data_IF_338145145591
#
_entry.id   IF_338145145591
#
_cell.length_a   1.000
_cell.length_b   1.000
_cell.length_c   1.000
_cell.angle_alpha   90.00
_cell.angle_beta   90.00
_cell.angle_gamma   90.00
#
_symmetry.space_group_name_H-M   'P 1'
#
loop_
_entity.id
_entity.type
_entity.pdbx_description
1 polymer ?
#
# COMPACT_ATOMS: atom_id res chain seq x y z
N UNK A 1 -26.63 1.16 25.90
CA UNK A 1 -25.83 0.84 24.51
C UNK A 1 -26.95 2.03 23.87
N UNK A 2 -26.98 2.88 23.41
CA UNK A 2 -28.03 4.02 22.58
C UNK A 2 -26.99 3.93 20.91
N UNK A 3 -27.08 2.87 20.11
CA UNK A 3 -26.78 3.11 18.92
C UNK A 3 -27.84 2.84 17.79
N UNK A 4 -28.05 3.97 16.75
CA UNK A 4 -28.72 4.03 15.90
C UNK A 4 -27.82 3.28 14.52
N UNK A 5 -28.98 2.05 14.16
CA UNK A 5 -28.21 1.39 13.12
C UNK A 5 -28.85 2.37 11.51
N UNK A 6 -27.84 2.28 11.02
CA UNK A 6 -28.32 3.52 9.90
C UNK A 6 -27.39 2.72 8.88
N UNK A 7 -28.05 3.02 7.40
CA UNK A 7 -27.64 2.55 6.28
C UNK A 7 -26.06 3.87 6.04
N UNK A 8 -24.80 2.97 5.22
CA UNK A 8 -23.70 3.73 5.08
C UNK A 8 -24.41 4.64 4.08
N UNK A 9 -23.99 5.90 4.33
CA UNK A 9 -24.49 7.33 3.22
C UNK A 9 -23.16 7.31 2.30
N UNK A 10 -23.83 8.28 1.44
CA UNK A 10 -22.27 8.81 0.26
C UNK A 10 -21.51 9.39 1.65
N UNK A 11 -20.52 9.47 1.33
CA UNK A 11 -19.22 10.10 1.56
C UNK A 11 -18.83 11.65 0.17
N UNK A 12 -19.44 12.38 0.21
CA UNK A 12 -19.47 13.65 -0.92
C UNK A 12 -20.04 12.78 -1.96
N UNK A 13 -18.97 12.39 -3.36
CA UNK A 13 -19.55 11.34 -4.23
C UNK A 13 -19.23 10.49 -4.05
N UNK A 14 -18.54 10.10 -3.13
CA UNK A 14 -17.55 8.80 -2.96
C UNK A 14 -18.90 7.49 -2.51
N UNK A 15 -19.57 6.69 -3.69
CA UNK A 15 -19.88 5.26 -2.74
C UNK A 15 -19.72 4.81 -1.58
N UNK A 16 -19.83 5.09 -0.47
CA UNK A 16 -19.31 4.20 0.52
C UNK A 16 -20.31 2.82 1.27
N UNK A 17 -21.30 2.80 0.47
CA UNK A 17 -22.22 2.20 0.97
C UNK A 17 -21.73 0.96 -0.02
N UNK A 18 -21.43 1.09 -1.16
CA UNK A 18 -20.68 -0.15 -2.07
C UNK A 18 -19.43 -0.14 -1.72
N UNK A 19 -18.51 0.58 -1.31
CA UNK A 19 -17.16 -0.07 -0.88
C UNK A 19 -17.67 -0.80 0.35
N UNK A 20 -18.49 -0.56 1.43
CA UNK A 20 -18.41 -1.59 2.54
C UNK A 20 -19.42 -2.80 2.33
N UNK A 21 -20.01 -2.53 1.24
CA UNK A 21 -20.49 -3.77 0.73
C UNK A 21 -20.19 -5.14 0.48
N UNK A 22 -18.83 -4.66 -0.05
CA UNK A 22 -17.91 -5.84 -0.81
C UNK A 22 -17.35 -6.69 0.52
N UNK A 23 -17.15 -5.71 1.67
CA UNK A 23 -16.92 -6.52 2.91
C UNK A 23 -17.84 -7.38 3.70
N UNK A 24 -19.20 -7.12 3.03
CA UNK A 24 -20.51 -7.59 3.98
C UNK A 24 -20.79 -6.64 4.97
N UNK A 25 -20.36 -5.35 5.01
CA UNK A 25 -20.93 -4.63 5.81
C UNK A 25 -22.41 -3.87 4.91
N UNK A 26 -23.04 -3.47 5.58
CA UNK A 26 -24.54 -3.25 4.83
C UNK A 26 -25.33 -2.27 5.91
N UNK A 27 -24.59 -1.85 7.55
CA UNK A 27 -24.92 -1.61 8.54
C UNK A 27 -24.20 -0.72 8.95
N UNK A 28 -24.58 0.52 9.86
CA UNK A 28 -23.57 1.37 10.64
C UNK A 28 -24.00 1.35 11.99
N UNK A 29 -23.35 1.49 12.75
CA UNK A 29 -23.60 1.99 14.22
C UNK A 29 -23.36 3.30 14.87
N UNK A 30 -24.02 4.41 14.77
CA UNK A 30 -23.40 5.61 14.77
C UNK A 30 -24.48 6.93 15.63
N UNK A 31 -24.22 7.53 16.95
CA UNK A 31 -22.90 7.72 17.48
C UNK A 31 -22.74 6.86 18.34
N UNK A 32 -21.86 5.86 18.56
CA UNK A 32 -21.11 4.97 19.49
C UNK A 32 -21.05 5.32 20.74
N UNK A 33 -21.86 4.97 22.11
CA UNK A 33 -21.70 5.32 23.17
C UNK A 33 -21.47 4.16 24.34
N UNK A 34 -19.91 3.87 24.40
CA UNK A 34 -19.50 2.75 25.58
C UNK A 34 -19.69 1.55 24.74
N UNK A 35 -18.73 0.72 24.19
CA UNK A 35 -18.41 -0.80 24.59
C UNK A 35 -18.23 -1.21 25.69
N UNK A 36 -19.22 -2.10 26.46
CA UNK A 36 -18.95 -2.71 27.12
C UNK A 36 -18.66 -4.29 26.72
N UNK A 37 -17.14 -4.29 27.15
CA UNK A 37 -16.88 -6.04 26.76
C UNK A 37 -17.45 -6.74 27.76
N UNK A 38 -18.23 -7.44 26.56
CA UNK A 38 -19.00 -8.71 27.62
C UNK A 38 -17.98 -10.32 27.40
N UNK A 39 -17.26 -10.25 26.49
CA UNK A 39 -16.50 -11.36 26.40
C UNK A 39 -15.31 -11.23 25.43
N UNK A 40 -14.00 -11.71 25.62
CA UNK A 40 -13.06 -12.11 24.90
C UNK A 40 -12.30 -13.06 24.61
N UNK A 41 -11.60 -13.04 23.76
CA UNK A 41 -10.77 -14.56 23.45
C UNK A 41 -11.17 -15.40 21.63
N UNK A 42 -12.55 -14.85 21.53
CA UNK A 42 -12.89 -15.65 20.60
C UNK A 42 -12.55 -15.29 18.81
N UNK A 43 -11.85 -14.47 19.03
CA UNK A 43 -10.89 -13.75 17.81
C UNK A 43 -10.01 -14.59 17.33
N UNK A 44 -9.76 -14.41 16.20
CA UNK A 44 -8.54 -15.35 15.15
C UNK A 44 -7.28 -14.73 15.73
N UNK A 45 -6.84 -16.84 16.39
CA UNK A 45 -4.76 -15.86 16.72
C UNK A 45 -4.10 -15.65 16.10
N UNK A 46 -4.33 -15.45 14.72
CA UNK A 46 -3.28 -15.37 13.73
C UNK A 46 -3.54 -13.63 13.76
N UNK A 47 -5.04 -13.08 13.75
CA UNK A 47 -5.11 -11.85 13.59
C UNK A 47 -4.63 -10.91 14.70
N UNK A 48 -4.87 -11.37 15.93
CA UNK A 48 -4.87 -11.26 17.16
C UNK A 48 -3.29 -11.17 17.45
N UNK A 49 -2.55 -11.82 16.99
CA UNK A 49 -0.78 -11.84 16.57
C UNK A 49 -0.40 -10.41 15.61
N UNK A 50 -1.50 -10.80 14.74
CA UNK A 50 -0.68 -9.73 14.37
C UNK A 50 -1.45 -8.10 14.57
N UNK A 51 -1.92 -7.52 14.92
CA UNK A 51 -2.39 -6.88 16.11
C UNK A 51 -1.46 -6.15 16.70
N UNK A 52 -1.31 -7.55 17.83
CA UNK A 52 -0.70 -7.35 18.58
C UNK A 52 0.71 -6.73 18.08
N UNK A 53 1.46 -7.42 16.96
CA UNK A 53 3.05 -6.99 16.59
C UNK A 53 2.49 -5.64 16.16
N UNK A 54 1.35 -5.13 15.49
CA UNK A 54 1.64 -3.77 15.16
C UNK A 54 1.49 -2.92 16.06
N UNK A 55 0.63 -3.39 17.16
CA UNK A 55 0.25 -2.26 18.13
C UNK A 55 1.83 -2.28 18.58
N UNK A 56 2.76 -3.34 19.01
CA UNK A 56 4.19 -2.93 19.74
C UNK A 56 5.32 -2.01 18.46
N UNK A 57 4.86 -2.24 17.04
CA UNK A 57 5.64 -1.38 15.99
C UNK A 57 5.18 -0.06 16.44
N UNK A 58 3.62 0.46 16.61
CA UNK A 58 3.05 1.72 16.79
C UNK A 58 3.80 2.42 17.97
N UNK A 59 3.64 0.94 19.73
CA UNK A 59 4.39 1.64 20.09
C UNK A 59 5.83 2.33 20.34
N UNK A 60 6.63 1.30 19.52
CA UNK A 60 8.04 2.06 19.47
C UNK A 60 8.15 3.39 18.67
N UNK A 61 7.61 3.31 17.42
CA UNK A 61 7.20 4.54 16.59
C UNK A 61 7.29 5.69 17.40
N UNK A 62 5.85 5.60 18.10
CA UNK A 62 5.67 6.53 18.70
C UNK A 62 6.34 7.02 19.90
N UNK A 63 7.59 6.35 20.84
CA UNK A 63 8.30 6.78 21.69
C UNK A 63 9.58 7.38 20.74
N UNK A 64 9.39 7.19 19.10
CA UNK A 64 10.74 7.84 18.78
C UNK A 64 10.49 9.29 18.16
N UNK A 65 9.48 9.41 16.93
CA UNK A 65 8.88 10.35 16.84
C UNK A 65 7.61 11.14 17.29
N UNK A 66 7.31 12.20 16.96
CA UNK A 66 6.18 13.17 17.77
C UNK A 66 5.02 12.54 16.16
N UNK A 67 4.14 13.48 16.73
CA UNK A 67 2.77 13.27 15.40
C UNK A 67 3.20 15.02 14.94
N UNK A 68 2.92 15.09 13.51
CA UNK A 68 2.17 13.88 12.20
C UNK A 68 3.63 12.76 12.09
N UNK A 69 4.78 12.58 12.15
CA UNK A 69 5.47 11.82 11.43
C UNK A 69 5.39 10.33 11.92
N UNK A 70 4.98 9.58 13.54
CA UNK A 70 4.96 8.74 13.72
C UNK A 70 3.23 7.94 13.14
N UNK A 71 2.73 8.83 12.83
CA UNK A 71 1.55 8.63 12.13
C UNK A 71 1.63 8.61 10.88
N UNK A 72 2.55 9.24 9.81
CA UNK A 72 2.70 9.14 8.47
C UNK A 72 3.61 8.18 8.65
N UNK A 73 4.80 7.52 9.27
CA UNK A 73 5.43 6.52 9.13
C UNK A 73 4.74 4.95 9.26
N UNK A 74 3.79 5.46 10.37
CA UNK A 74 2.62 4.32 10.44
C UNK A 74 2.26 3.70 9.38
N UNK A 75 1.48 4.91 8.81
CA UNK A 75 0.64 4.52 7.09
C UNK A 75 1.63 3.67 6.20
N UNK A 76 3.10 4.33 6.37
CA UNK A 76 4.24 4.01 5.65
C UNK A 76 4.48 2.78 5.94
N UNK A 77 5.05 2.03 6.93
CA UNK A 77 5.48 0.82 6.69
C UNK A 77 4.19 -0.34 7.10
N UNK A 78 3.37 0.01 8.04
CA UNK A 78 2.33 -0.89 8.27
C UNK A 78 0.62 -0.43 8.10
N UNK A 79 0.29 0.50 6.95
CA UNK A 79 -0.70 0.57 6.51
C UNK A 79 -2.10 1.25 7.55
N UNK A 80 -1.52 1.78 8.80
CA UNK A 80 -2.16 2.30 9.89
C UNK A 80 -2.89 3.71 9.18
N UNK A 81 -3.90 3.76 8.97
CA UNK A 81 -4.83 5.02 8.90
C UNK A 81 -5.05 5.87 9.93
N UNK A 82 -5.62 5.35 11.00
CA UNK A 82 -5.70 5.87 12.09
C UNK A 82 -4.66 6.83 12.87
N UNK A 83 -5.29 8.47 13.05
CA UNK A 83 -4.29 8.98 13.78
C UNK A 83 -3.77 10.31 12.80
N UNK A 84 -3.76 10.05 11.60
CA UNK A 84 -3.34 11.04 10.69
C UNK A 84 -3.86 12.23 10.73
N UNK A 85 -3.56 13.66 10.97
CA UNK A 85 -4.38 14.60 11.51
C UNK A 85 -4.58 14.68 10.46
N UNK A 86 -6.14 16.10 10.40
CA UNK A 86 -6.82 16.09 8.78
C UNK A 86 -6.25 17.31 8.25
N UNK A 87 -5.41 17.93 8.34
CA UNK A 87 -4.31 19.07 7.43
C UNK A 87 -4.22 18.12 6.71
N UNK A 88 -2.84 17.28 7.52
CA UNK A 88 -2.18 16.53 6.58
C UNK A 88 -2.34 15.55 5.16
N UNK A 89 -3.62 15.01 6.15
CA UNK A 89 -4.96 14.51 4.97
C UNK A 89 -4.96 14.97 4.00
N UNK A 90 -6.09 16.06 3.83
CA UNK A 90 -5.75 17.04 3.16
C UNK A 90 -5.12 17.69 2.20
N UNK A 91 -3.69 18.15 2.77
CA UNK A 91 -2.67 18.18 1.87
C UNK A 91 -2.41 16.94 1.27
N UNK A 92 -2.20 15.96 1.21
CA UNK A 92 -2.10 14.83 0.61
C UNK A 92 -3.55 14.56 -0.61
N UNK A 93 -4.50 15.25 -0.31
CA UNK A 93 -5.43 14.73 -1.32
C UNK A 93 -5.39 16.11 -2.10
N UNK A 94 -4.75 17.39 -1.85
CA UNK A 94 -4.39 18.68 -2.74
C UNK A 94 -3.51 18.33 -3.57
N UNK A 95 -2.54 17.29 -3.43
CA UNK A 95 -0.98 17.34 -3.93
C UNK A 95 -1.55 16.05 -4.78
N UNK A 96 -2.40 15.32 -4.75
CA UNK A 96 -3.21 13.77 -5.36
C UNK A 96 -2.46 12.94 -4.88
N UNK A 97 -1.69 12.91 -4.04
CA UNK A 97 -0.56 11.71 -3.70
C UNK A 97 -1.14 10.95 -2.48
N UNK A 98 -2.48 10.93 -2.25
CA UNK A 98 -3.01 9.73 -1.19
C UNK A 98 -2.61 8.04 -1.44
N UNK A 99 -2.26 7.79 -2.59
CA UNK A 99 -1.75 6.56 -2.91
C UNK A 99 -0.62 5.68 -1.88
N UNK A 100 -0.21 7.01 -1.65
CA UNK A 100 1.63 6.46 -1.13
C UNK A 100 1.04 6.46 0.31
N UNK A 101 0.33 6.80 1.15
CA UNK A 101 0.13 6.71 2.52
C UNK A 101 -0.75 5.34 2.52
N UNK A 102 -1.92 4.79 1.25
CA UNK A 102 -2.25 3.99 1.28
C UNK A 102 -1.61 2.95 0.49
N UNK A 103 -0.74 1.81 1.41
CA UNK A 103 0.61 0.61 1.07
C UNK A 103 0.34 0.50 -0.14
N UNK A 104 1.42 0.55 -1.26
CA UNK A 104 1.47 0.68 -2.67
C UNK A 104 2.11 -0.95 -2.91
N UNK A 105 1.57 -1.23 -4.15
CA UNK A 105 2.95 -2.05 -5.11
C UNK A 105 4.01 -1.86 -4.61
N UNK A 106 4.45 -0.81 -4.47
CA UNK A 106 6.18 -0.29 -4.87
C UNK A 106 6.63 -0.35 -2.83
N UNK A 107 5.96 -0.36 -1.88
CA UNK A 107 6.31 -0.74 -0.73
C UNK A 107 6.17 -2.19 -0.43
N UNK A 108 5.32 -3.00 -1.30
CA UNK A 108 5.58 -4.24 -1.20
C UNK A 108 7.36 -4.94 -2.01
N UNK A 109 7.48 -4.42 -3.38
CA UNK A 109 9.02 -4.20 -3.77
C UNK A 109 9.63 -4.36 -2.94
N UNK A 110 9.92 -2.53 -1.97
CA UNK A 110 10.93 -3.37 -1.17
C UNK A 110 11.47 -3.98 -0.18
N UNK A 111 9.83 -4.17 0.45
CA UNK A 111 10.08 -5.16 1.28
C UNK A 111 9.91 -6.48 0.89
N UNK A 112 9.82 -7.14 0.08
CA UNK A 112 10.38 -8.04 -0.74
C UNK A 112 12.09 -8.22 -1.11
N UNK A 113 12.53 -6.84 -1.54
CA UNK A 113 13.87 -6.38 -1.30
C UNK A 113 15.31 -6.85 -0.50
N UNK A 114 14.44 -5.57 0.78
CA UNK A 114 14.95 -6.01 1.93
C UNK A 114 15.15 -7.60 2.17
N UNK A 115 14.09 -8.66 2.40
CA UNK A 115 13.72 -9.56 2.42
C UNK A 115 14.82 -10.31 1.75
N UNK A 116 14.72 -10.60 0.91
CA UNK A 116 15.93 -11.27 -0.32
C UNK A 116 17.32 -10.59 0.29
N UNK A 117 17.88 -9.52 0.73
CA UNK A 117 19.42 -9.22 1.22
C UNK A 117 19.63 -9.79 2.03
N UNK A 118 18.68 -9.84 2.93
CA UNK A 118 18.51 -10.22 4.38
C UNK A 118 18.38 -12.11 4.56
N UNK A 119 18.03 -12.77 3.33
CA UNK A 119 17.85 -14.17 3.64
C UNK A 119 19.15 -14.76 2.46
N UNK A 120 19.76 -13.39 1.56
CA UNK A 120 21.09 -13.45 1.09
C UNK A 120 21.94 -13.79 2.09
N UNK A 121 22.16 -12.95 2.93
CA UNK A 121 23.07 -12.54 4.18
C UNK A 121 23.63 -13.63 4.79
N UNK A 122 22.28 -14.60 5.12
CA UNK A 122 22.06 -15.59 5.69
C UNK A 122 22.27 -17.06 5.50
N UNK A 123 22.97 -16.85 4.11
CA UNK A 123 23.61 -18.23 3.29
C UNK A 123 22.85 -18.63 2.53
N UNK A 124 21.09 -18.49 2.22
CA UNK A 124 20.03 -18.91 1.60
C UNK A 124 20.73 -19.27 0.21
N UNK A 125 20.66 -20.21 -0.56
CA UNK A 125 20.82 -20.63 -1.92
C UNK A 125 19.68 -20.33 -2.20
N UNK A 126 19.19 -19.44 -3.71
CA UNK A 126 18.36 -19.11 -4.29
C UNK A 126 17.11 -19.78 -4.64
N UNK A 127 17.66 -21.31 -4.74
CA UNK A 127 16.53 -22.39 -4.45
C UNK A 127 15.34 -22.68 -3.27
N UNK A 128 16.32 -22.15 -2.36
CA UNK A 128 15.86 -22.25 -0.44
C UNK A 128 14.95 -21.05 -0.39
N UNK A 129 16.01 -19.65 -1.08
CA UNK A 129 15.16 -18.53 -0.59
C UNK A 129 13.70 -18.42 -1.20
N UNK A 130 13.41 -18.62 -2.38
CA UNK A 130 12.45 -18.75 -2.92
C UNK A 130 10.90 -19.30 -1.91
N UNK A 131 10.44 -20.24 -1.30
CA UNK A 131 9.79 -20.10 -0.48
C UNK A 131 9.47 -19.52 0.44
N UNK A 132 10.50 -18.80 0.82
CA UNK A 132 10.88 -17.73 2.46
C UNK A 132 10.49 -16.20 2.07
N UNK A 133 10.51 -15.91 0.51
CA UNK A 133 10.38 -15.07 -0.12
C UNK A 133 8.42 -14.50 -0.07
N UNK A 134 8.13 -15.71 -0.60
CA UNK A 134 6.78 -16.09 -0.79
C UNK A 134 5.94 -15.46 0.38
N UNK A 135 6.51 -16.67 1.22
CA UNK A 135 6.44 -16.14 2.77
C UNK A 135 5.85 -14.91 3.42
N UNK A 136 7.25 -14.58 3.45
CA UNK A 136 7.55 -12.81 3.77
C UNK A 136 6.66 -12.16 2.76
N UNK A 137 6.49 -12.53 1.83
CA UNK A 137 4.95 -11.21 1.29
C UNK A 137 3.89 -11.42 1.64
N UNK A 138 3.37 -12.44 1.76
CA UNK A 138 2.45 -13.32 2.45
C UNK A 138 2.01 -12.43 3.33
N UNK A 139 3.41 -12.98 4.39
CA UNK A 139 2.65 -12.75 5.93
C UNK A 139 3.10 -10.58 5.84
N UNK A 140 3.60 -10.40 4.85
CA UNK A 140 3.55 -8.85 5.02
C UNK A 140 2.17 -8.35 4.51
N UNK A 141 1.79 -8.95 3.53
CA UNK A 141 0.15 -8.34 2.87
C UNK A 141 -0.77 -8.53 3.75
N UNK A 142 -0.83 -9.59 5.15
CA UNK A 142 -1.80 -9.93 5.48
C UNK A 142 -0.94 -8.78 6.87
N UNK A 143 0.03 -8.38 7.23
CA UNK A 143 0.67 -7.52 8.12
C UNK A 143 0.18 -6.00 7.43
N UNK A 144 0.44 -5.40 6.84
CA UNK A 144 -0.64 -4.38 6.24
C UNK A 144 -1.86 -4.11 5.82
N UNK A 145 -2.86 -5.56 6.28
CA UNK A 145 -4.23 -4.93 6.33
C UNK A 145 -4.75 -5.78 4.97
N UNK A 146 -4.16 -6.07 4.25
CA UNK A 146 -4.47 -7.07 3.06
C UNK A 146 -5.48 -6.16 1.78
N UNK A 147 -5.33 -4.58 1.80
CA UNK A 147 -5.77 -4.26 1.10
C UNK A 147 -5.63 -4.38 -0.54
N UNK A 148 -6.86 -3.76 -1.51
CA UNK A 148 -7.03 -4.77 -2.72
C UNK A 148 -5.61 -4.57 -3.49
N UNK A 149 -5.17 -3.12 -3.52
CA UNK A 149 -3.48 -2.79 -3.72
C UNK A 149 -2.63 -3.54 -3.58
N UNK A 150 -2.53 -3.89 -2.42
CA UNK A 150 -1.23 -4.39 -1.93
C UNK A 150 -1.67 -5.87 -2.24
N UNK A 151 -2.98 -6.36 -2.01
CA UNK A 151 -3.19 -7.91 -2.34
C UNK A 151 -2.61 -8.24 -3.42
N UNK A 152 -3.06 -7.11 -4.93
CA UNK A 152 -2.65 -7.44 -5.99
C UNK A 152 -1.31 -7.64 -6.21
N UNK A 153 -0.60 -6.41 -5.90
CA UNK A 153 0.68 -6.53 -5.48
C UNK A 153 1.44 -8.12 -5.24
N UNK A 154 1.35 -8.52 -3.85
CA UNK A 154 1.68 -9.63 -3.85
C UNK A 154 1.45 -10.67 -4.58
N UNK A 155 0.07 -10.75 -5.56
CA UNK A 155 -0.26 -12.02 -6.08
C UNK A 155 0.84 -12.00 -7.51
N UNK A 156 0.75 -10.66 -8.02
CA UNK A 156 1.61 -10.75 -8.92
C UNK A 156 2.94 -10.48 -8.81
N UNK A 157 3.70 -10.20 -7.28
CA UNK A 157 4.89 -10.73 -7.17
C UNK A 157 5.27 -11.69 -6.92
N UNK A 158 4.15 -12.66 -6.31
CA UNK A 158 4.56 -14.26 -6.28
C UNK A 158 4.67 -14.74 -8.04
N UNK A 159 3.91 -14.60 -8.70
CA UNK A 159 4.07 -14.75 -9.87
C UNK A 159 4.91 -14.17 -10.58
N UNK A 160 5.67 -13.07 -10.37
CA UNK A 160 6.30 -12.81 -11.50
C UNK A 160 7.64 -13.70 -10.90
N UNK A 161 8.39 -14.04 -9.67
CA UNK A 161 9.12 -14.84 -8.64
C UNK A 161 9.08 -16.37 -9.50
N UNK A 162 7.50 -16.44 -9.64
CA UNK A 162 7.72 -18.26 -10.36
C UNK A 162 7.73 -18.07 -11.58
N UNK A 163 7.85 -17.41 -12.08
CA UNK A 163 8.06 -17.27 -13.27
C UNK A 163 10.02 -17.40 -13.80
N UNK A 164 10.51 -16.26 -12.60
CA UNK A 164 11.89 -16.20 -12.87
C UNK A 164 12.24 -17.74 -12.61
N UNK A 165 11.74 -18.33 -11.33
CA UNK A 165 12.21 -20.10 -10.52
C UNK A 165 12.20 -20.39 -11.95
N UNK A 166 11.30 -20.87 -12.58
CA UNK A 166 10.94 -22.01 -13.98
C UNK A 166 11.32 -21.39 -15.25
N UNK A 167 11.86 -20.20 -15.51
CA UNK A 167 13.12 -19.62 -16.43
C UNK A 167 12.00 -19.52 -17.72
N UNK A 168 10.84 -18.86 -17.32
CA UNK A 168 9.64 -18.45 -17.93
C UNK A 168 9.48 -16.61 -17.88
N UNK A 169 9.77 -16.46 -19.39
CA UNK A 169 9.58 -14.74 -19.49
C UNK A 169 7.74 -14.58 -18.75
N UNK A 170 7.79 -13.76 -17.94
CA UNK A 170 6.44 -13.07 -17.15
C UNK A 170 6.25 -11.80 -18.54
N UNK A 171 4.77 -12.66 -19.09
CA UNK A 171 4.16 -11.19 -19.21
C UNK A 171 3.24 -10.43 -18.54
N UNK A 172 3.72 -9.19 -18.42
CA UNK A 172 2.64 -8.41 -17.47
C UNK A 172 1.08 -8.56 -17.41
N UNK A 173 0.69 -8.68 -18.78
CA UNK A 173 -0.75 -8.54 -18.92
C UNK A 173 -1.50 -9.48 -18.71
N UNK A 174 -0.25 -11.06 -18.42
CA UNK A 174 -0.95 -12.35 -18.28
C UNK A 174 -0.94 -12.67 -16.82
N UNK A 175 0.22 -11.45 -15.90
CA UNK A 175 0.18 -11.81 -14.50
C UNK A 175 -1.33 -11.09 -14.35
N UNK A 176 -1.30 -9.72 -14.84
CA UNK A 176 -2.63 -8.51 -14.55
C UNK A 176 -3.52 -9.45 -14.41
N UNK A 177 -4.12 -10.08 -15.67
CA UNK A 177 -5.48 -10.40 -15.70
C UNK A 177 -5.73 -12.10 -14.97
N UNK A 178 -4.36 -13.12 -14.94
CA UNK A 178 -4.58 -14.05 -13.99
C UNK A 178 -4.81 -13.08 -12.10
N UNK A 179 -4.39 -12.12 -11.61
CA UNK A 179 -4.50 -11.52 -10.43
C UNK A 179 -6.06 -11.11 -10.63
N UNK A 180 -6.46 -10.44 -11.65
CA UNK A 180 -8.09 -10.21 -11.44
C UNK A 180 -8.71 -10.92 -11.56
N UNK A 181 -8.72 -12.23 -12.29
CA UNK A 181 -9.51 -13.58 -12.03
C UNK A 181 -9.22 -14.16 -10.58
N UNK A 182 -8.32 -14.27 -10.30
CA UNK A 182 -7.73 -14.85 -8.33
C UNK A 182 -8.60 -14.14 -7.40
N UNK A 183 -8.75 -12.84 -7.72
CA UNK A 183 -8.99 -11.75 -6.81
C UNK A 183 -10.77 -11.98 -6.78
N UNK A 184 -10.89 -11.72 -8.00
CA UNK A 184 -12.73 -12.37 -8.31
C UNK A 184 -12.86 -12.99 -7.75
N UNK A 185 -12.28 -14.33 -8.08
CA UNK A 185 -13.31 -15.76 -7.26
C UNK A 185 -13.15 -15.86 -5.88
N UNK A 186 -12.48 -14.64 -5.48
CA UNK A 186 -12.72 -14.34 -3.50
C UNK A 186 -13.69 -13.95 -3.27
N UNK A 187 -13.71 -13.02 -4.47
CA UNK A 187 -14.64 -11.35 -4.20
C UNK A 187 -15.32 -10.77 -5.55
N UNK A 188 -16.22 -10.84 -6.16
CA UNK A 188 -16.76 -10.42 -7.38
C UNK A 188 -16.72 -8.67 -7.02
N UNK A 189 -17.07 -8.48 -5.96
CA UNK A 189 -17.69 -7.28 -5.82
C UNK A 189 -16.34 -6.48 -5.75
N UNK A 190 -15.26 -7.14 -5.77
CA UNK A 190 -13.96 -6.27 -5.37
C UNK A 190 -13.53 -5.50 -6.51
N UNK A 191 -14.10 -6.25 -7.81
CA UNK A 191 -13.72 -5.29 -9.08
C UNK A 191 -14.36 -3.77 -8.87
N UNK A 192 -15.84 -3.90 -8.76
CA UNK A 192 -16.50 -2.75 -8.84
C UNK A 192 -16.64 -2.17 -7.79
N UNK A 193 -16.35 -2.57 -6.53
CA UNK A 193 -16.47 -1.88 -5.64
C UNK A 193 -15.67 -1.03 -4.83
N UNK A 194 -14.44 -1.76 -5.16
CA UNK A 194 -13.00 -1.14 -4.72
C UNK A 194 -12.34 -0.01 -5.53
N UNK A 195 -12.32 1.16 -5.03
CA UNK A 195 -11.25 2.11 -5.90
C UNK A 195 -10.11 1.71 -5.85
N UNK A 196 -9.68 1.36 -5.12
CA UNK A 196 -7.96 0.99 -4.85
C UNK A 196 -7.37 -0.09 -5.41
N UNK A 197 -8.68 -1.36 -6.47
CA UNK A 197 -8.14 -2.00 -7.44
C UNK A 197 -8.35 -1.71 -8.02
N UNK A 198 -9.50 -0.62 -8.45
CA UNK A 198 -9.76 0.37 -10.23
C UNK A 198 -8.86 1.11 -10.42
N UNK A 199 -8.44 1.90 -9.66
CA UNK A 199 -7.21 2.76 -9.58
C UNK A 199 -5.89 2.15 -9.72
N UNK A 200 -5.04 1.06 -9.55
CA UNK A 200 -4.10 0.17 -9.21
C UNK A 200 -4.21 -0.48 -10.56
N UNK A 201 -5.21 -1.12 -10.77
CA UNK A 201 -5.34 -1.59 -11.96
C UNK A 201 -5.03 -0.90 -13.34
N UNK A 202 -5.89 0.16 -13.46
CA UNK A 202 -5.71 1.10 -14.45
C UNK A 202 -4.31 2.23 -14.54
N UNK A 203 -3.71 2.36 -13.57
CA UNK A 203 -2.09 2.46 -13.20
C UNK A 203 -1.17 1.34 -13.67
N UNK A 204 -1.82 0.32 -13.53
CA UNK A 204 -0.65 -1.03 -14.32
C UNK A 204 -1.25 -0.98 -15.48
N UNK A 205 -2.24 -0.93 -16.28
CA UNK A 205 -2.32 -1.08 -17.62
C UNK A 205 -1.73 0.36 -18.52
N UNK A 206 -1.97 1.44 -17.95
CA UNK A 206 -1.26 2.86 -18.22
C UNK A 206 0.27 2.44 -18.17
N UNK A 207 1.08 1.47 -17.24
CA UNK A 207 2.30 1.33 -17.38
C UNK A 207 2.95 0.29 -17.91
N UNK A 208 1.63 -0.37 -18.48
CA UNK A 208 2.14 -1.46 -19.62
C UNK A 208 2.18 -1.23 -20.80
N UNK A 209 1.37 -0.06 -21.68
CA UNK A 209 0.58 0.31 -22.42
C UNK A 209 0.83 1.93 -23.00
N UNK A 210 0.61 2.58 -22.31
CA UNK A 210 0.73 4.07 -22.05
C UNK A 210 2.11 4.69 -22.36
N UNK A 211 3.52 4.07 -21.12
CA UNK A 211 4.55 4.36 -20.87
C UNK A 211 5.29 4.04 -21.90
N UNK A 212 5.24 2.94 -22.52
CA UNK A 212 6.31 2.38 -23.68
C UNK A 212 5.70 3.30 -25.12
N UNK A 213 4.42 3.90 -25.20
CA UNK A 213 4.07 4.83 -26.15
C UNK A 213 4.47 6.62 -26.49
N UNK A 214 4.88 6.43 -25.15
CA UNK A 214 4.85 7.89 -24.86
C UNK A 214 6.38 7.89 -24.57
N UNK A 215 7.21 7.17 -23.80
CA UNK A 215 8.93 6.92 -23.91
C UNK A 215 9.54 7.65 -25.07
N UNK A 216 9.41 7.65 -26.12
CA UNK A 216 10.39 7.89 -27.01
C UNK A 216 10.07 9.83 -27.11
N UNK A 217 8.77 10.20 -26.80
CA UNK A 217 8.88 11.83 -26.76
C UNK A 217 9.65 12.41 -25.62
N UNK A 218 9.65 11.34 -24.51
CA UNK A 218 10.87 11.99 -23.28
C UNK A 218 11.99 11.68 -23.27
N UNK A 219 12.92 11.11 -24.84
CA UNK A 219 14.11 10.84 -24.85
C UNK A 219 15.26 12.25 -24.86
N UNK A 220 14.82 13.39 -24.97
CA UNK A 220 15.55 14.07 -24.30
C UNK A 220 15.31 14.72 -23.22
N UNK A 221 15.07 14.00 -22.20
CA UNK A 221 14.84 14.36 -20.70
C UNK A 221 16.20 13.28 -20.21
N UNK A 222 16.95 13.55 -19.60
CA UNK A 222 18.55 13.16 -18.69
C UNK A 222 18.00 12.08 -18.30
N UNK A 223 18.80 10.75 -18.29
CA UNK A 223 18.71 8.90 -17.78
C UNK A 223 19.01 9.27 -16.72
N UNK A 224 19.73 10.30 -16.12
CA UNK A 224 19.96 10.38 -14.72
C UNK A 224 19.12 10.03 -13.37
N UNK A 225 19.60 9.23 -12.41
CA UNK A 225 18.81 8.69 -11.19
C UNK A 225 17.24 8.48 -11.96
N UNK A 226 17.17 7.59 -13.16
CA UNK A 226 15.97 7.19 -13.83
C UNK A 226 14.53 8.53 -13.74
N UNK A 227 14.60 9.44 -13.90
CA UNK A 227 13.79 10.71 -13.69
C UNK A 227 12.89 10.44 -14.72
N UNK A 228 13.44 10.09 -16.25
CA UNK A 228 12.95 9.67 -17.27
C UNK A 228 11.54 8.48 -17.00
N UNK A 229 12.61 7.76 -16.53
CA UNK A 229 11.21 6.72 -15.92
C UNK A 229 9.94 7.28 -15.00
N UNK A 230 10.42 7.39 -14.25
CA UNK A 230 9.50 8.45 -13.15
C UNK A 230 8.27 8.52 -13.76
N UNK A 231 8.77 9.70 -14.65
CA UNK A 231 8.06 10.80 -15.20
C UNK A 231 7.47 10.12 -16.27
N UNK A 232 7.73 9.40 -17.05
CA UNK A 232 6.98 8.61 -18.29
C UNK A 232 5.67 7.80 -17.45
N UNK A 233 6.49 6.93 -16.45
CA UNK A 233 5.68 5.77 -15.26
C UNK A 233 4.02 6.97 -14.66
N UNK A 234 4.63 7.97 -13.92
CA UNK A 234 3.99 8.85 -13.56
C UNK A 234 2.88 9.30 -14.28
N UNK A 235 3.07 10.09 -15.37
CA UNK A 235 2.54 10.56 -16.70
C UNK A 235 1.34 9.63 -16.93
N UNK A 236 1.91 8.18 -17.42
CA UNK A 236 1.08 7.10 -17.63
C UNK A 236 -0.23 6.79 -16.56
N UNK A 237 0.15 6.63 -15.32
CA UNK A 237 -0.31 6.45 -14.84
C UNK A 237 -1.88 7.31 -14.12
N UNK A 238 -1.44 8.64 -14.12
CA UNK A 238 -2.04 9.49 -14.51
C UNK A 238 -3.27 9.80 -15.26
N UNK A 239 -3.01 9.77 -16.63
CA UNK A 239 -3.75 9.69 -17.79
C UNK A 239 -4.72 8.64 -17.79
N UNK A 240 -4.35 7.48 -17.08
CA UNK A 240 -5.40 6.04 -17.07
C UNK A 240 -6.20 6.28 -16.28
N UNK A 241 -5.95 6.85 -14.70
CA UNK A 241 -6.39 6.92 -13.27
C UNK A 241 -7.22 8.23 -13.56
N UNK A 242 -6.73 8.89 -13.75
CA UNK A 242 -7.40 10.20 -13.71
C UNK A 242 -9.26 10.69 -14.51
N UNK A 243 -9.74 9.62 -15.41
CA UNK A 243 -11.31 9.83 -15.96
C UNK A 243 -11.75 8.88 -14.52
N UNK A 244 -11.62 8.18 -13.88
CA UNK A 244 -11.74 6.95 -12.53
C UNK A 244 -11.86 8.27 -11.55
N UNK A 245 -10.85 8.97 -11.53
CA UNK A 245 -10.64 10.31 -9.94
C UNK A 245 -11.49 10.94 -9.97
N UNK A 246 -11.80 11.78 -11.79
CA UNK A 246 -13.04 12.73 -11.76
C UNK A 246 -14.20 11.92 -11.50
N UNK A 247 -13.95 10.96 -12.22
CA UNK A 247 -15.77 10.49 -11.74
C UNK A 247 -16.05 9.90 -10.16
N UNK A 248 -15.20 9.46 -9.41
CA UNK A 248 -15.43 8.70 -8.03
C UNK A 248 -15.23 9.85 -7.18
N UNK A 249 -14.71 10.69 -7.28
CA UNK A 249 -13.82 11.81 -6.29
C UNK A 249 -13.92 13.33 -6.44
N UNK A 250 -14.43 13.43 -7.84
CA UNK A 250 -14.85 14.69 -8.45
C UNK A 250 -13.82 15.69 -8.53
N UNK A 251 -12.22 15.01 -8.27
CA UNK A 251 -10.90 15.96 -8.04
C UNK A 251 -9.92 15.55 -9.00
N UNK A 252 -9.05 16.88 -9.17
CA UNK A 252 -7.88 16.48 -10.41
C UNK A 252 -7.10 17.79 -9.51
N UNK A 253 -5.97 17.22 -9.75
CA UNK A 253 -5.06 17.97 -9.01
C UNK A 253 -3.80 18.17 -10.25
N UNK A 254 -4.12 19.28 -10.17
CA UNK A 254 -2.53 19.59 -11.41
C UNK A 254 -0.98 19.92 -10.74
N UNK A 255 -1.28 19.86 -9.94
CA UNK A 255 0.54 19.63 -9.18
C UNK A 255 0.73 17.94 -8.85
N UNK A 256 0.32 17.10 -8.96
CA UNK A 256 -0.07 16.16 -8.82
C UNK A 256 1.15 15.30 -9.34
N UNK A 257 1.33 15.33 -10.94
CA UNK A 257 2.40 15.03 -11.29
C UNK A 257 4.43 15.06 -10.99
N UNK A 258 4.13 16.58 -10.55
CA UNK A 258 5.55 17.56 -9.64
C UNK A 258 5.74 16.71 -8.65
N UNK A 259 4.75 16.36 -7.63
CA UNK A 259 4.80 16.40 -6.03
C UNK A 259 5.07 14.37 -6.43
N UNK A 260 4.55 13.25 -7.28
CA UNK A 260 4.49 12.35 -7.48
C UNK A 260 6.26 12.02 -7.77
N UNK A 261 6.69 13.05 -8.82
CA UNK A 261 8.33 12.41 -8.80
C UNK A 261 9.65 12.76 -7.86
N UNK A 262 8.96 14.02 -6.95
CA UNK A 262 9.40 14.15 -5.91
C UNK A 262 9.52 13.25 -4.76
N UNK A 263 8.16 12.87 -4.07
CA UNK A 263 7.83 12.27 -3.52
C UNK A 263 8.14 10.73 -3.54
N UNK A 264 8.14 10.15 -5.25
CA UNK A 264 8.56 8.56 -5.36
C UNK A 264 9.94 8.48 -5.44
N UNK A 265 10.85 9.75 -5.48
CA UNK A 265 12.31 9.59 -5.12
C UNK A 265 12.75 9.09 -3.63
N UNK A 266 11.73 10.15 -2.85
CA UNK A 266 11.96 9.92 -1.49
C UNK A 266 11.55 8.61 -0.21
N UNK A 267 10.14 8.50 -0.76
CA UNK A 267 9.34 7.51 -0.12
C UNK A 267 10.24 6.09 0.10
N UNK A 268 11.09 5.05 -0.86
CA UNK A 268 11.58 4.04 -0.72
C UNK A 268 12.96 4.27 0.70
N UNK A 269 13.74 5.37 0.55
CA UNK A 269 14.72 5.78 1.17
C UNK A 269 13.93 6.22 2.49
N UNK A 270 13.02 6.75 2.86
CA UNK A 270 11.99 7.15 4.45
C UNK A 270 11.82 5.76 4.50
N UNK A 271 11.23 4.68 3.82
CA UNK A 271 10.84 3.67 4.15
C UNK A 271 11.81 2.54 4.55
N UNK A 272 13.02 2.65 3.83
CA UNK A 272 14.08 2.21 4.38
C UNK A 272 15.02 2.07 6.08
N UNK A 273 15.22 3.64 5.79
CA UNK A 273 15.63 4.82 6.98
C UNK A 273 14.58 3.98 8.12
N UNK A 274 13.36 4.60 8.01
CA UNK A 274 11.66 4.05 9.17
C UNK A 274 11.98 2.98 9.62
N UNK A 275 12.06 2.12 8.94
CA UNK A 275 11.97 0.42 9.63
C UNK A 275 13.37 0.23 9.85
N UNK A 276 14.29 0.37 9.60
CA UNK A 276 15.51 0.47 10.20
C UNK A 276 15.69 1.10 12.04
N UNK A 277 15.24 2.22 12.35
CA UNK A 277 14.75 2.78 12.89
C UNK A 277 13.89 2.32 13.75
N UNK A 278 12.78 1.48 13.79
CA UNK A 278 11.81 0.85 14.55
C UNK A 278 12.61 0.15 14.64
N UNK A 279 13.16 -0.98 13.92
CA UNK A 279 13.95 -2.16 14.40
C UNK A 279 15.14 -2.16 15.16
N UNK A 280 15.78 -0.90 15.03
CA UNK A 280 16.68 -0.56 16.38
C UNK A 280 15.91 -0.44 17.75
N UNK A 281 14.75 -0.02 17.42
CA UNK A 281 14.21 0.62 18.76
C UNK A 281 13.53 -0.56 19.65
N UNK A 282 13.87 -1.76 18.82
CA UNK A 282 13.08 -2.87 19.83
C UNK A 282 14.98 -3.48 20.26
N UNK A 283 15.95 -3.13 20.15
CA UNK A 283 17.14 -3.23 20.91
C UNK A 283 17.44 -2.43 21.91
N UNK A 284 17.39 -1.21 21.70
CA UNK A 284 17.82 0.03 22.04
C UNK A 284 17.10 1.04 21.44
N UNK A 285 16.67 2.01 22.52
CA UNK A 285 15.46 3.39 21.80
C UNK A 285 16.75 4.41 21.39
N UNK A 286 17.77 4.49 22.63
CA UNK A 286 18.85 5.82 22.23
C UNK A 286 19.60 5.26 20.95
N UNK A 287 19.76 3.79 20.79
CA UNK A 287 20.23 4.05 19.15
C UNK A 287 19.39 4.78 18.20
N UNK A 288 18.63 4.25 18.54
CA UNK A 288 16.92 4.68 17.15
C UNK A 288 16.65 6.15 17.33
N UNK A 289 16.81 6.92 18.14
CA UNK A 289 17.04 8.14 18.59
C UNK A 289 17.93 9.09 17.78
N UNK A 290 19.32 8.13 17.93
CA UNK A 290 20.07 8.91 17.01
C UNK A 290 20.24 9.07 15.37
N UNK A 291 19.60 7.74 14.82
CA UNK A 291 19.52 7.49 13.47
C UNK A 291 18.17 8.33 13.00
N UNK A 292 16.86 8.33 13.97
CA UNK A 292 15.78 9.11 13.58
C UNK A 292 16.25 10.47 13.23
N UNK A 293 17.09 11.14 13.26
CA UNK A 293 17.95 12.29 12.85
C UNK A 293 18.15 12.61 11.14
N UNK A 294 18.27 11.12 10.79
CA UNK A 294 18.51 10.86 9.43
C UNK A 294 17.86 10.27 8.55
#
# INVERSE_FOLDING_TARGET
MECKIKKPELISDFRYDRYLAKDGIYSLCYPYHGAKLIESGHGNDVLSLIFFVKDRFAEKTNQIFSEPQASFLAGLLYGARSGLPQDVLDNFQATGVTHIIAISGYNITIVAAIFLIMAYSIGFSRKKAFPWIVLAIGVFVIFTGASASVTRAGIMGVLVLLAKQTGRSSRIFNTLVFTAAVMSLHNPWVIIFDAGFQLSFLATVGLVYLAPMIMPWFSRVPKFFGIQESVVSTLSAIVMTTPLILFQFGRFSLIAPLANILILSVIPLTMMLGFAVVITAFVSIALAQIFSWL
#
